data_IF_756236281122
#
_entry.id   IF_756236281122
#
_cell.length_a   1.000
_cell.length_b   1.000
_cell.length_c   1.000
_cell.angle_alpha   90.00
_cell.angle_beta   90.00
_cell.angle_gamma   90.00
#
_symmetry.space_group_name_H-M   'P 1'
#
loop_
_entity.id
_entity.type
_entity.pdbx_description
1 polymer ?
#
# COMPACT_ATOMS: atom_id res chain seq x y z
N UNK A 1 29.87 7.94 16.37
CA UNK A 1 31.20 8.08 16.35
C UNK A 1 30.70 9.13 15.18
N UNK A 2 31.72 10.43 15.09
CA UNK A 2 31.98 11.51 14.23
C UNK A 2 32.90 11.55 13.63
N UNK A 3 33.41 12.46 12.45
CA UNK A 3 34.47 13.12 11.43
C UNK A 3 34.19 13.87 11.52
N UNK A 4 35.51 14.56 12.24
CA UNK A 4 35.44 16.13 11.63
C UNK A 4 36.17 16.65 10.64
N UNK A 5 35.73 17.01 9.67
CA UNK A 5 36.48 17.52 8.24
C UNK A 5 36.28 18.83 7.60
N UNK A 6 36.41 19.85 7.84
CA UNK A 6 37.30 21.09 7.93
C UNK A 6 35.81 22.16 7.98
N UNK A 7 34.34 21.90 7.87
CA UNK A 7 33.61 22.66 7.43
C UNK A 7 32.22 22.31 8.57
N UNK A 8 32.33 20.91 9.16
CA UNK A 8 31.10 20.22 10.25
C UNK A 8 31.80 19.04 10.46
N UNK A 9 30.95 18.51 11.61
CA UNK A 9 31.01 17.36 12.13
C UNK A 9 29.74 16.43 11.53
N UNK A 10 30.39 15.36 11.13
CA UNK A 10 29.53 14.37 10.33
C UNK A 10 29.49 13.48 11.39
N UNK A 11 28.24 12.98 11.32
CA UNK A 11 28.01 12.40 12.28
C UNK A 11 27.66 10.60 11.95
N UNK A 12 27.49 9.42 12.51
CA UNK A 12 28.19 8.39 11.82
C UNK A 12 27.47 7.46 12.90
N UNK A 13 26.16 6.56 12.65
CA UNK A 13 25.56 5.56 13.09
C UNK A 13 25.45 4.43 12.89
N UNK A 14 25.18 3.35 13.76
CA UNK A 14 24.68 1.98 13.11
C UNK A 14 23.69 2.23 12.34
N UNK A 15 22.10 3.14 12.29
CA UNK A 15 20.96 3.14 12.30
C UNK A 15 21.03 4.60 11.01
N UNK A 16 21.35 5.78 11.73
CA UNK A 16 21.59 6.75 11.20
C UNK A 16 22.20 6.73 9.57
N UNK A 17 23.66 6.11 9.38
CA UNK A 17 23.97 5.90 8.32
C UNK A 17 24.09 5.07 7.55
N UNK A 18 23.19 3.72 7.57
CA UNK A 18 22.56 3.06 6.34
C UNK A 18 21.10 3.85 6.00
N UNK A 19 20.50 4.48 7.13
CA UNK A 19 18.83 4.81 6.93
C UNK A 19 19.54 6.00 5.18
N UNK A 20 20.55 6.88 5.82
CA UNK A 20 20.95 8.09 4.58
C UNK A 20 21.51 7.15 3.83
N UNK A 21 21.65 6.14 3.58
CA UNK A 21 22.37 5.77 2.14
C UNK A 21 21.41 4.69 1.70
N UNK A 22 19.87 4.54 2.48
CA UNK A 22 18.90 4.06 1.34
C UNK A 22 18.23 5.65 0.59
N UNK A 23 18.60 6.61 1.18
CA UNK A 23 18.27 7.13 0.93
C UNK A 23 18.39 8.15 -0.33
N UNK A 24 20.00 7.75 -0.46
CA UNK A 24 20.87 8.53 -1.25
C UNK A 24 20.95 7.38 -2.93
N UNK A 25 20.73 5.98 -2.06
CA UNK A 25 20.63 5.28 -3.26
C UNK A 25 19.35 5.60 -3.80
N UNK A 26 18.33 5.44 -3.72
CA UNK A 26 17.15 5.83 -4.40
C UNK A 26 16.86 7.12 -4.85
N UNK A 27 17.30 8.18 -3.85
CA UNK A 27 17.78 9.51 -5.03
C UNK A 27 18.31 9.40 -6.21
N UNK A 28 19.71 8.49 -6.47
CA UNK A 28 20.56 8.03 -7.19
C UNK A 28 19.72 7.04 -8.59
N UNK A 29 18.87 6.27 -8.27
CA UNK A 29 18.16 5.66 -8.97
C UNK A 29 17.56 6.35 -9.81
N UNK A 30 16.34 7.43 -8.98
CA UNK A 30 15.74 8.29 -9.60
C UNK A 30 16.27 9.50 -10.62
N UNK A 31 17.53 9.94 -10.08
CA UNK A 31 18.37 10.57 -10.88
C UNK A 31 18.80 10.07 -12.47
N UNK A 32 19.17 9.19 -11.92
CA UNK A 32 19.59 8.01 -13.62
C UNK A 32 18.67 7.59 -14.02
N UNK A 33 17.11 7.43 -13.54
CA UNK A 33 16.47 6.88 -14.41
C UNK A 33 16.30 7.37 -15.65
N UNK A 34 16.41 6.52 -16.70
CA UNK A 34 16.21 6.97 -18.10
C UNK A 34 14.92 6.41 -19.09
N UNK A 35 13.77 7.12 -18.64
CA UNK A 35 12.18 7.06 -19.39
C UNK A 35 12.53 6.12 -20.59
N UNK A 36 12.24 4.89 -20.78
CA UNK A 36 12.15 4.00 -22.39
C UNK A 36 11.16 4.35 -23.08
N UNK A 37 10.70 4.68 -24.29
CA UNK A 37 9.31 4.08 -25.03
C UNK A 37 8.86 2.67 -24.99
N UNK A 38 7.89 2.50 -24.59
CA UNK A 38 7.36 1.11 -25.00
C UNK A 38 6.31 1.53 -25.64
N UNK A 39 5.15 0.04 -26.27
CA UNK A 39 4.33 0.24 -27.37
C UNK A 39 3.42 -1.01 -26.14
N UNK A 40 1.92 -0.33 -26.45
CA UNK A 40 1.57 -2.02 -25.69
C UNK A 40 0.06 -1.42 -27.25
N UNK A 41 -0.33 -2.60 -27.37
CA UNK A 41 -1.51 -2.68 -28.43
C UNK A 41 -2.96 -2.73 -27.47
N UNK A 42 -3.82 -1.83 -27.78
CA UNK A 42 -5.33 -1.32 -26.80
C UNK A 42 -6.09 -1.63 -28.27
N UNK A 43 -7.00 -2.85 -27.49
CA UNK A 43 -8.40 -3.13 -28.30
C UNK A 43 -9.60 -2.68 -27.83
N UNK A 44 -10.38 -2.01 -28.71
CA UNK A 44 -11.80 -1.46 -27.68
C UNK A 44 -12.36 -2.03 -29.03
N UNK A 45 -13.73 -3.55 -27.89
CA UNK A 45 -14.12 -4.48 -28.68
C UNK A 45 -15.19 -4.49 -27.49
N UNK A 46 -16.19 -5.29 -28.31
CA UNK A 46 -17.57 -5.96 -27.34
C UNK A 46 -17.80 -7.23 -27.53
N UNK A 47 -18.38 -7.62 -26.76
CA UNK A 47 -18.85 -9.52 -26.75
C UNK A 47 -20.58 -9.13 -26.04
N UNK A 48 -21.65 -9.21 -26.82
CA UNK A 48 -23.10 -9.82 -26.03
C UNK A 48 -23.23 -8.26 -25.32
N UNK A 49 -23.11 -7.27 -26.14
CA UNK A 49 -23.43 -5.79 -25.69
C UNK A 49 -22.50 -5.01 -24.95
N UNK A 50 -21.61 -5.52 -24.22
CA UNK A 50 -21.09 -5.45 -23.06
C UNK A 50 -19.70 -4.76 -23.88
N UNK A 51 -19.07 -3.12 -24.13
CA UNK A 51 -17.93 -2.86 -24.50
C UNK A 51 -17.15 -3.50 -23.15
N UNK A 52 -15.66 -4.06 -23.56
CA UNK A 52 -14.53 -3.26 -22.86
C UNK A 52 -13.48 -3.64 -23.16
N UNK A 53 -11.84 -3.07 -22.97
CA UNK A 53 -11.03 -2.70 -23.59
C UNK A 53 -9.97 -4.00 -23.29
N UNK A 54 -9.39 -4.79 -24.52
CA UNK A 54 -8.35 -5.82 -24.29
C UNK A 54 -6.68 -5.24 -24.43
N UNK A 55 -6.10 -5.40 -23.60
CA UNK A 55 -4.36 -4.87 -23.86
C UNK A 55 -3.44 -6.49 -24.24
N UNK A 56 -2.51 -5.99 -25.32
CA UNK A 56 -1.67 -6.89 -25.57
C UNK A 56 -1.36 -7.25 -24.32
N UNK A 57 -1.36 -9.12 -23.98
CA UNK A 57 0.10 -9.03 -22.49
C UNK A 57 1.46 -8.98 -23.19
N UNK A 58 1.88 -8.54 -24.39
CA UNK A 58 3.33 -8.35 -24.35
C UNK A 58 3.24 -6.47 -24.29
N UNK A 59 4.24 -6.14 -23.92
CA UNK A 59 4.76 -4.53 -24.36
C UNK A 59 6.24 -4.46 -25.41
N UNK A 60 6.25 -3.71 -26.37
CA UNK A 60 6.81 -3.71 -27.72
C UNK A 60 7.59 -2.89 -27.02
N UNK A 61 8.88 -3.30 -27.85
CA UNK A 61 10.02 -2.17 -26.99
C UNK A 61 10.52 -1.16 -28.55
N UNK A 62 9.79 -1.76 -29.38
CA UNK A 62 9.68 -1.20 -31.36
C UNK A 62 8.18 -0.86 -31.70
N UNK A 63 7.97 0.63 -31.72
CA UNK A 63 6.68 1.10 -32.37
C UNK A 63 6.46 0.38 -33.79
N UNK A 64 7.82 0.11 -34.59
CA UNK A 64 7.39 -0.83 -35.47
C UNK A 64 6.55 -2.01 -35.44
N UNK A 65 6.95 -2.92 -34.52
CA UNK A 65 6.41 -4.32 -34.35
C UNK A 65 4.93 -4.34 -33.58
N UNK A 66 5.00 -3.18 -33.14
CA UNK A 66 3.13 -2.83 -32.12
C UNK A 66 2.20 -2.51 -33.33
N UNK A 67 3.06 -1.63 -34.33
CA UNK A 67 2.01 -0.92 -35.41
C UNK A 67 1.71 -2.57 -36.42
N UNK A 68 2.52 -3.59 -36.90
CA UNK A 68 2.73 -4.71 -37.87
C UNK A 68 1.54 -5.24 -36.88
N UNK A 69 1.51 -5.84 -35.47
CA UNK A 69 0.30 -6.11 -34.60
C UNK A 69 -1.23 -5.26 -34.84
N UNK A 70 -0.69 -4.18 -34.87
CA UNK A 70 -2.12 -3.62 -35.31
C UNK A 70 -2.37 -3.26 -36.26
N UNK A 71 -2.02 -3.68 -37.29
CA UNK A 71 -2.47 -3.56 -38.56
C UNK A 71 -3.22 -5.06 -38.63
N UNK A 72 -2.41 -6.01 -38.08
CA UNK A 72 -2.94 -7.44 -38.67
C UNK A 72 -4.60 -7.67 -37.38
N UNK A 73 -4.64 -7.04 -36.85
CA UNK A 73 -5.68 -6.99 -36.38
C UNK A 73 -6.71 -5.94 -36.77
N UNK A 74 -6.22 -4.82 -37.44
CA UNK A 74 -7.11 -4.25 -38.24
C UNK A 74 -7.70 -4.90 -39.36
N UNK A 75 -7.29 -5.88 -40.03
CA UNK A 75 -7.47 -6.80 -41.39
C UNK A 75 -8.14 -8.02 -40.81
N UNK A 76 -7.73 -8.57 -39.58
CA UNK A 76 -8.62 -9.66 -38.81
C UNK A 76 -9.50 -9.16 -37.62
N UNK A 77 -10.79 -8.37 -37.92
CA UNK A 77 -11.76 -7.94 -37.43
C UNK A 77 -11.99 -8.66 -36.13
N UNK A 78 -11.51 -9.95 -36.01
CA UNK A 78 -12.19 -11.27 -35.36
C UNK A 78 -11.12 -11.46 -34.14
N UNK A 79 -11.88 -11.15 -32.74
CA UNK A 79 -10.93 -11.66 -31.90
C UNK A 79 -11.86 -12.97 -31.11
N UNK A 80 -11.30 -13.77 -30.86
CA UNK A 80 -11.68 -15.21 -29.88
C UNK A 80 -11.27 -15.15 -28.24
N UNK A 81 -11.98 -15.42 -27.86
CA UNK A 81 -11.61 -15.84 -26.36
C UNK A 81 -11.00 -17.05 -25.86
N UNK A 82 -9.56 -17.22 -25.82
CA UNK A 82 -8.84 -18.42 -25.60
C UNK A 82 -9.22 -18.81 -24.08
N UNK A 83 -9.25 -18.14 -23.65
CA UNK A 83 -9.77 -18.69 -22.16
C UNK A 83 -10.14 -17.63 -21.09
N UNK A 84 -11.71 -18.21 -20.18
CA UNK A 84 -11.99 -17.76 -18.98
C UNK A 84 -11.62 -18.18 -17.68
N UNK A 85 -10.95 -17.54 -16.71
CA UNK A 85 -10.92 -17.45 -15.52
C UNK A 85 -11.67 -16.94 -14.67
N UNK A 86 -12.74 -17.80 -13.88
CA UNK A 86 -13.22 -16.52 -12.98
C UNK A 86 -12.76 -17.28 -11.68
N UNK A 87 -12.32 -16.29 -11.18
CA UNK A 87 -11.59 -16.51 -9.07
C UNK A 87 -12.62 -16.11 -8.29
N UNK A 88 -13.12 -16.80 -7.25
CA UNK A 88 -13.38 -15.95 -5.93
C UNK A 88 -12.62 -15.86 -4.95
N UNK A 89 -12.41 -14.68 -4.71
CA UNK A 89 -11.18 -14.29 -3.77
C UNK A 89 -11.84 -13.90 -2.95
N UNK A 90 -11.62 -14.48 -1.57
CA UNK A 90 -12.09 -14.05 -0.21
C UNK A 90 -10.76 -12.95 0.32
N UNK A 91 -11.36 -11.48 0.72
CA UNK A 91 -10.10 -10.70 1.29
C UNK A 91 -10.46 -10.74 2.61
N UNK A 92 -9.23 -11.52 3.19
CA UNK A 92 -9.37 -11.41 4.73
C UNK A 92 -8.43 -9.68 5.30
N UNK A 93 -9.69 -9.96 6.83
CA UNK A 93 -9.72 -8.77 7.49
C UNK A 93 -7.58 -7.94 7.35
N UNK A 94 -7.51 -7.13 7.62
CA UNK A 94 -6.43 -6.38 7.94
C UNK A 94 -6.47 -6.77 9.75
N UNK A 95 -5.15 -7.05 9.76
CA UNK A 95 -4.45 -7.63 10.56
C UNK A 95 -4.34 -6.26 12.18
N UNK A 96 -4.12 -6.00 12.99
CA UNK A 96 -4.53 -4.66 13.89
C UNK A 96 -2.76 -4.41 13.97
N UNK A 97 -2.84 -3.00 14.31
CA UNK A 97 -1.92 -1.85 14.61
C UNK A 97 -0.61 -2.34 15.10
N UNK A 98 0.07 -2.78 14.52
CA UNK A 98 1.82 -2.64 15.63
C UNK A 98 1.91 -0.92 15.35
N UNK A 99 3.14 -0.41 15.84
CA UNK A 99 3.32 0.75 15.73
C UNK A 99 4.11 1.22 14.31
N UNK A 100 4.50 0.42 13.89
CA UNK A 100 4.85 0.91 12.59
C UNK A 100 3.69 1.41 11.27
N UNK A 101 2.78 -0.45 10.93
CA UNK A 101 1.32 0.58 10.64
C UNK A 101 0.69 1.62 10.83
N UNK A 102 0.53 1.50 11.71
CA UNK A 102 0.10 2.93 12.73
C UNK A 102 0.67 4.13 11.95
N UNK A 103 1.91 4.14 12.14
CA UNK A 103 2.56 5.36 11.60
C UNK A 103 2.57 5.69 10.20
N UNK A 104 2.74 4.42 9.38
CA UNK A 104 2.51 4.60 8.16
C UNK A 104 0.86 4.92 7.67
N UNK A 105 -0.13 4.88 8.28
CA UNK A 105 -1.38 5.14 7.96
C UNK A 105 -1.65 6.34 8.38
N UNK A 106 -1.29 6.59 9.42
CA UNK A 106 -1.36 8.10 10.00
C UNK A 106 -0.58 9.22 9.14
N UNK A 107 0.58 8.80 8.44
CA UNK A 107 1.50 9.33 7.60
C UNK A 107 0.17 9.67 6.75
N UNK A 108 -0.14 8.53 5.79
CA UNK A 108 -0.69 8.63 4.25
C UNK A 108 -1.88 9.68 4.44
N UNK A 109 -2.45 9.37 6.01
CA UNK A 109 -4.54 9.99 5.47
C UNK A 109 -4.03 11.19 6.26
N UNK A 110 -3.15 11.47 7.50
CA UNK A 110 -3.19 13.09 7.74
C UNK A 110 -1.85 13.79 7.81
N UNK A 111 -1.00 12.81 7.22
CA UNK A 111 0.53 13.69 6.79
C UNK A 111 1.34 13.39 8.61
N UNK A 112 0.84 12.84 9.48
CA UNK A 112 1.71 13.13 10.65
C UNK A 112 3.45 12.18 10.62
N UNK A 113 4.01 12.92 11.02
CA UNK A 113 5.81 12.39 11.29
C UNK A 113 5.53 11.08 12.13
N UNK A 114 6.26 10.13 12.03
CA UNK A 114 5.91 8.97 12.71
C UNK A 114 6.44 9.43 14.37
N UNK A 115 7.36 10.53 14.69
CA UNK A 115 7.22 11.05 16.18
C UNK A 115 5.82 11.29 17.05
N UNK A 116 5.49 12.44 15.76
CA UNK A 116 3.86 12.78 16.00
C UNK A 116 2.60 11.87 16.12
N UNK A 117 2.65 10.82 15.29
CA UNK A 117 1.97 9.64 15.49
C UNK A 117 2.04 8.54 17.30
N UNK A 118 3.43 8.50 17.03
CA UNK A 118 3.86 7.85 18.62
C UNK A 118 3.26 8.68 19.91
N UNK A 119 3.77 10.02 19.91
CA UNK A 119 3.59 11.28 20.49
C UNK A 119 2.18 11.10 21.04
N UNK A 120 1.29 11.01 19.85
CA UNK A 120 -0.62 11.15 20.49
C UNK A 120 -1.17 9.50 20.69
N UNK A 121 -0.58 8.39 20.25
CA UNK A 121 -0.90 7.10 20.39
C UNK A 121 -0.24 7.15 22.23
N UNK A 122 0.88 7.65 22.70
CA UNK A 122 1.46 7.91 23.71
C UNK A 122 0.38 8.49 25.18
N UNK A 123 0.03 9.58 24.71
CA UNK A 123 -0.85 9.98 25.56
C UNK A 123 -2.55 9.27 25.70
N UNK A 124 -2.45 8.80 24.65
CA UNK A 124 -4.09 7.80 24.66
C UNK A 124 -4.03 6.70 25.33
N UNK A 125 -2.91 6.07 25.23
CA UNK A 125 -2.19 5.25 26.13
C UNK A 125 -2.25 5.77 27.88
N UNK A 126 -1.50 6.60 27.88
CA UNK A 126 -1.71 6.84 29.58
C UNK A 126 -3.28 7.77 29.93
N UNK A 127 -3.74 7.80 29.36
CA UNK A 127 -5.23 8.34 28.87
C UNK A 127 -6.15 6.98 29.31
N UNK A 128 -5.61 5.52 29.43
CA UNK A 128 -6.38 4.23 29.37
C UNK A 128 -7.04 4.28 28.13
N UNK A 129 -7.04 4.85 27.27
CA UNK A 129 -8.34 4.71 25.70
C UNK A 129 -7.47 3.77 24.68
N UNK A 130 -6.21 3.39 25.06
CA UNK A 130 -5.59 2.29 23.85
C UNK A 130 -4.68 1.40 24.56
N UNK A 131 -4.29 0.63 24.00
CA UNK A 131 -3.38 -0.39 24.45
C UNK A 131 -1.78 0.07 24.27
N UNK A 132 -0.96 -0.32 24.98
CA UNK A 132 0.66 -0.34 24.80
C UNK A 132 1.24 0.46 23.71
N UNK A 133 1.34 1.26 22.99
CA UNK A 133 1.90 2.01 21.63
C UNK A 133 2.73 1.28 21.10
N UNK A 134 4.04 1.33 21.56
CA UNK A 134 5.52 0.69 21.07
C UNK A 134 5.47 -0.66 20.76
N UNK A 135 4.35 -1.75 20.35
CA UNK A 135 4.33 -2.85 19.93
C UNK A 135 4.76 -2.82 18.62
N UNK A 136 4.81 -4.25 18.34
CA UNK A 136 5.84 -4.84 17.44
C UNK A 136 4.55 -5.85 16.46
N UNK A 137 3.67 -6.48 17.63
CA UNK A 137 2.51 -7.55 17.34
C UNK A 137 1.75 -6.58 16.57
N UNK A 138 0.70 -7.36 15.57
CA UNK A 138 -0.18 -7.28 14.85
C UNK A 138 -1.27 -8.24 15.79
N UNK A 139 -1.36 -8.87 16.48
CA UNK A 139 -2.02 -9.98 17.21
C UNK A 139 -2.24 -9.24 18.66
N UNK A 140 -3.30 -9.97 19.27
CA UNK A 140 -3.55 -10.07 20.81
C UNK A 140 -4.05 -11.76 21.27
N UNK A 141 -3.55 -11.95 22.47
CA UNK A 141 -3.38 -12.79 23.27
C UNK A 141 -4.44 -13.05 23.74
N UNK A 142 -4.71 -14.51 23.85
CA UNK A 142 -6.23 -15.20 24.06
C UNK A 142 -7.05 -14.59 24.80
N UNK A 143 -6.77 -14.39 26.36
CA UNK A 143 -6.95 -13.56 27.50
C UNK A 143 -7.75 -12.27 27.11
N UNK A 144 -7.10 -11.38 26.31
CA UNK A 144 -7.79 -10.12 25.37
C UNK A 144 -8.62 -10.13 24.38
N UNK A 145 -8.81 -11.04 23.52
CA UNK A 145 -10.03 -11.77 23.02
C UNK A 145 -11.18 -11.73 23.45
N UNK A 146 -11.39 -13.01 24.40
CA UNK A 146 -12.36 -12.92 25.66
C UNK A 146 -13.02 -10.89 26.14
N UNK A 147 -12.21 -10.19 26.26
CA UNK A 147 -12.70 -8.75 26.32
C UNK A 147 -13.19 -7.77 25.05
N UNK A 148 -12.95 -8.51 23.88
CA UNK A 148 -13.40 -7.48 22.46
C UNK A 148 -14.68 -7.30 22.28
N UNK A 149 -15.83 -8.38 21.87
CA UNK A 149 -17.14 -8.78 22.39
C UNK A 149 -17.24 -7.45 22.94
N UNK A 150 -17.54 -7.23 24.62
CA UNK A 150 -17.62 -6.40 25.19
C UNK A 150 -16.91 -4.44 24.77
N UNK A 151 -15.72 -4.63 24.39
CA UNK A 151 -15.13 -3.42 23.91
C UNK A 151 -16.00 -2.82 22.52
N UNK A 152 -16.40 -4.02 21.60
CA UNK A 152 -17.14 -3.75 20.69
C UNK A 152 -18.86 -3.12 20.77
N UNK A 153 -19.45 -3.52 21.56
CA UNK A 153 -20.45 -3.30 22.44
C UNK A 153 -20.74 -1.98 22.96
N UNK A 154 -19.29 -1.33 23.67
CA UNK A 154 -19.27 -0.24 24.05
C UNK A 154 -19.28 0.92 22.93
N UNK A 155 -18.81 0.74 21.72
CA UNK A 155 -19.08 1.36 20.40
C UNK A 155 -20.51 1.67 19.96
N UNK A 156 -21.47 1.31 20.36
CA UNK A 156 -22.47 1.78 20.15
C UNK A 156 -23.17 2.28 20.52
N UNK A 157 -22.43 3.19 22.01
CA UNK A 157 -22.75 4.60 22.09
C UNK A 157 -22.09 5.85 21.26
N UNK A 158 -21.41 5.63 20.62
CA UNK A 158 -21.07 6.60 19.46
C UNK A 158 -21.45 6.50 18.21
N UNK A 159 -21.85 7.88 17.93
CA UNK A 159 -22.88 7.54 16.84
C UNK A 159 -22.01 7.34 15.52
N UNK A 160 -21.06 7.58 15.06
CA UNK A 160 -20.43 7.40 13.84
C UNK A 160 -19.78 5.56 14.15
N UNK A 161 -19.83 4.99 15.32
CA UNK A 161 -19.72 3.43 15.55
C UNK A 161 -20.64 2.45 15.45
N UNK A 162 -21.80 3.43 15.46
CA UNK A 162 -23.31 2.37 16.22
C UNK A 162 -23.74 1.49 14.93
N UNK A 163 -23.67 1.62 14.18
CA UNK A 163 -24.67 0.65 13.45
C UNK A 163 -23.37 0.22 12.73
N UNK A 164 -21.97 0.09 12.56
CA UNK A 164 -20.98 -1.22 12.61
C UNK A 164 -21.08 -2.23 13.77
N UNK A 165 -21.24 -1.68 15.01
CA UNK A 165 -21.09 -2.67 16.31
C UNK A 165 -22.15 -2.97 16.61
N UNK A 166 -23.70 -2.43 16.17
CA UNK A 166 -24.41 -3.52 16.24
C UNK A 166 -24.53 -4.90 15.46
N UNK A 167 -24.09 -5.17 14.05
CA UNK A 167 -24.31 -5.66 13.26
C UNK A 167 -23.35 -6.80 13.50
N UNK A 168 -22.16 -6.78 14.29
CA UNK A 168 -21.15 -7.38 15.08
C UNK A 168 -21.36 -8.18 15.74
N UNK A 169 -22.95 -9.59 15.84
CA UNK A 169 -22.59 -10.58 16.95
C UNK A 169 -22.36 -11.47 17.23
#
# INVERSE_FOLDING_TARGET
>A
LSIAAGRGVFSLGRVQTPTLAMICKRYMENKNFVSVPFWQVRVQTEKTGIPFVALSGERYENRQHADAVLRLLQENKTLQVQSVKKKEVNQESPLLYDLTTLQKEANSKHGFSADKTLSIAQKLYEAKLTTYPRTGSRYISADVMEEIPELIKSLEQYPRFASYAGEIK
#
